data_IF_202345853319
#
_entry.id   IF_202345853319
#
_cell.length_a   1.000
_cell.length_b   1.000
_cell.length_c   1.000
_cell.angle_alpha   90.00
_cell.angle_beta   90.00
_cell.angle_gamma   90.00
#
_symmetry.space_group_name_H-M   'P 1'
#
loop_
_entity.id
_entity.type
_entity.pdbx_description
1 polymer ?
#
# COMPACT_ATOMS: atom_id res chain seq x y z
N UNK A 1 31.32 7.57 -48.13
CA UNK A 1 30.36 8.06 -47.77
C UNK A 1 29.43 7.70 -47.19
N UNK A 2 29.03 6.00 -47.74
CA UNK A 2 27.41 5.59 -47.40
C UNK A 2 28.08 4.91 -46.32
N UNK A 3 29.27 4.43 -45.53
CA UNK A 3 29.37 3.60 -44.39
C UNK A 3 29.73 4.30 -42.86
N UNK A 4 29.28 5.41 -43.16
CA UNK A 4 29.44 6.18 -41.89
C UNK A 4 28.20 6.67 -41.32
N UNK A 5 27.27 6.48 -42.63
CA UNK A 5 25.38 7.42 -42.26
C UNK A 5 25.06 6.16 -41.60
N UNK A 6 25.78 4.80 -41.55
CA UNK A 6 24.68 3.50 -41.34
C UNK A 6 25.07 3.85 -39.79
N UNK A 7 26.71 4.00 -39.18
CA UNK A 7 26.84 3.54 -38.30
C UNK A 7 26.73 4.74 -36.80
N UNK A 8 25.72 5.79 -37.77
CA UNK A 8 25.40 6.79 -36.53
C UNK A 8 24.06 6.83 -36.19
N UNK A 9 23.17 5.73 -37.46
CA UNK A 9 21.87 5.74 -36.93
C UNK A 9 21.53 4.18 -35.83
N UNK A 10 22.72 3.53 -36.28
CA UNK A 10 23.03 2.22 -35.05
C UNK A 10 23.60 2.60 -33.95
N UNK A 11 24.12 4.07 -33.97
CA UNK A 11 24.70 4.95 -32.74
C UNK A 11 23.19 5.44 -31.67
N UNK A 12 22.19 5.68 -32.40
CA UNK A 12 21.10 6.59 -32.19
C UNK A 12 19.67 6.01 -31.61
N UNK A 13 19.65 4.66 -32.28
CA UNK A 13 18.88 3.46 -32.23
C UNK A 13 19.37 2.46 -30.07
N UNK A 14 20.04 2.74 -30.01
CA UNK A 14 20.87 2.14 -29.24
C UNK A 14 20.02 2.69 -27.45
N UNK A 15 20.06 3.90 -27.72
CA UNK A 15 19.55 4.71 -26.47
C UNK A 15 17.98 4.77 -26.49
N UNK A 16 17.09 3.83 -27.64
CA UNK A 16 15.61 3.97 -27.21
C UNK A 16 14.76 3.02 -26.36
N UNK A 17 15.76 2.19 -25.27
CA UNK A 17 15.10 0.88 -24.96
C UNK A 17 15.91 0.27 -23.90
N UNK A 18 15.98 1.07 -23.02
CA UNK A 18 16.59 0.57 -21.76
C UNK A 18 15.24 0.60 -20.82
N UNK A 19 14.41 -0.67 -20.82
CA UNK A 19 13.24 -0.40 -19.67
C UNK A 19 14.10 -0.10 -18.71
N UNK A 20 13.48 1.31 -17.74
CA UNK A 20 13.86 1.51 -16.75
C UNK A 20 14.16 0.21 -14.98
N UNK A 21 15.31 -0.80 -15.37
CA UNK A 21 15.36 -1.63 -14.63
C UNK A 21 15.37 -1.01 -12.82
N UNK A 22 15.32 -0.18 -12.90
CA UNK A 22 15.26 0.16 -11.15
C UNK A 22 13.63 -0.41 -10.69
N UNK A 23 14.08 -1.67 -9.48
CA UNK A 23 13.17 -2.09 -8.88
C UNK A 23 11.90 -1.04 -9.01
N UNK A 24 10.97 -1.53 -8.84
CA UNK A 24 9.55 -0.56 -8.67
C UNK A 24 10.11 0.13 -6.94
N UNK A 25 9.39 1.17 -6.79
CA UNK A 25 9.89 1.83 -5.98
C UNK A 25 8.53 1.37 -4.53
N UNK A 26 9.23 0.82 -3.27
CA UNK A 26 8.49 0.57 -2.35
C UNK A 26 7.75 1.68 -1.62
N UNK A 27 6.98 1.63 -0.66
CA UNK A 27 5.65 2.61 -0.21
C UNK A 27 5.40 2.38 0.89
N UNK A 28 6.01 2.88 1.88
CA UNK A 28 5.95 2.77 3.64
C UNK A 28 5.31 4.43 4.49
N UNK A 29 4.41 3.34 5.16
CA UNK A 29 4.26 5.36 5.82
C UNK A 29 3.53 4.87 7.06
N UNK A 30 3.98 5.50 8.44
CA UNK A 30 3.68 5.28 9.91
C UNK A 30 2.59 6.45 10.27
N UNK A 31 1.73 5.29 10.58
CA UNK A 31 0.64 5.94 11.11
C UNK A 31 0.70 7.40 12.12
N UNK A 32 0.01 8.11 12.41
CA UNK A 32 0.03 9.32 13.80
C UNK A 32 1.47 9.82 14.01
N UNK A 33 2.27 10.26 12.76
CA UNK A 33 3.66 10.64 12.90
C UNK A 33 4.04 11.57 12.15
N UNK A 34 4.87 12.53 12.45
CA UNK A 34 5.27 13.74 11.13
C UNK A 34 6.48 13.20 10.64
N UNK A 35 6.87 12.20 11.88
CA UNK A 35 8.66 12.47 10.95
C UNK A 35 8.79 10.80 10.67
N UNK A 36 9.70 10.48 9.94
CA UNK A 36 10.51 9.32 9.36
C UNK A 36 10.51 8.49 10.37
N UNK A 37 10.67 6.88 10.01
CA UNK A 37 11.71 5.87 10.74
C UNK A 37 12.12 5.09 9.95
N UNK A 38 13.39 4.62 10.59
CA UNK A 38 14.11 3.85 10.21
C UNK A 38 13.84 2.49 10.82
N UNK A 39 13.34 1.72 10.25
CA UNK A 39 13.29 0.22 11.26
C UNK A 39 14.51 -0.20 11.35
N UNK A 40 14.06 -1.65 12.05
CA UNK A 40 15.79 -2.06 11.96
C UNK A 40 16.17 -3.17 10.97
N UNK A 41 15.56 -2.81 10.15
CA UNK A 41 16.07 -3.46 8.89
C UNK A 41 16.38 -2.33 7.94
N UNK A 42 16.52 -1.43 8.16
CA UNK A 42 16.56 -0.21 7.11
C UNK A 42 15.91 0.34 6.33
N UNK A 43 14.29 -0.22 6.11
CA UNK A 43 13.27 0.41 5.49
C UNK A 43 12.70 1.96 6.50
N UNK A 44 12.70 2.90 5.00
CA UNK A 44 12.29 4.26 5.83
C UNK A 44 10.80 4.15 5.61
N UNK A 45 9.75 4.36 6.64
CA UNK A 45 8.38 4.79 6.51
C UNK A 45 8.40 5.82 6.81
N UNK A 46 7.62 6.46 6.17
CA UNK A 46 7.11 8.35 5.93
C UNK A 46 6.27 8.01 6.99
N UNK A 47 6.74 9.52 7.62
CA UNK A 47 5.58 10.19 8.77
C UNK A 47 4.07 10.19 7.75
N UNK A 48 2.99 9.80 8.57
CA UNK A 48 1.94 9.51 7.58
C UNK A 48 0.88 10.90 7.59
N UNK A 49 1.59 12.09 9.00
CA UNK A 49 0.65 13.13 8.58
C UNK A 49 1.23 14.36 8.02
N UNK A 50 1.58 13.76 6.45
CA UNK A 50 2.06 14.69 5.20
C UNK A 50 0.81 14.80 4.43
N UNK A 51 0.66 15.94 3.65
CA UNK A 51 0.24 15.82 2.69
C UNK A 51 0.56 15.52 1.02
N UNK A 52 0.26 15.22 0.23
CA UNK A 52 0.68 14.92 -1.07
C UNK A 52 2.11 15.36 -0.91
N UNK A 53 2.85 14.50 -0.74
CA UNK A 53 4.59 14.83 -1.08
C UNK A 53 4.93 13.77 -2.58
N UNK A 54 5.68 13.87 -2.82
CA UNK A 54 7.12 12.58 -3.99
C UNK A 54 6.37 11.55 -3.96
N UNK A 55 6.12 10.83 -2.94
CA UNK A 55 5.87 9.45 -2.68
C UNK A 55 4.47 9.23 -2.48
N UNK A 56 3.80 10.55 -2.17
CA UNK A 56 2.07 9.92 -1.92
C UNK A 56 2.08 10.73 -0.22
N UNK A 57 0.97 10.33 -0.27
CA UNK A 57 0.27 11.45 1.32
C UNK A 57 -1.40 11.38 1.39
N UNK A 58 -1.86 11.96 2.73
CA UNK A 58 -2.90 11.79 2.93
C UNK A 58 -3.74 12.38 2.31
N UNK A 59 -4.84 12.02 1.79
CA UNK A 59 -5.67 12.96 0.44
C UNK A 59 -7.19 13.42 1.35
N UNK A 60 -7.73 14.61 0.90
CA UNK A 60 -9.09 15.48 1.30
C UNK A 60 -9.31 15.33 2.80
N UNK A 61 -8.55 14.88 3.95
CA UNK A 61 -8.42 15.36 5.16
C UNK A 61 -7.47 15.01 6.27
N UNK A 62 -6.56 15.66 6.78
CA UNK A 62 -5.80 15.12 7.59
C UNK A 62 -6.06 14.49 8.68
N UNK A 63 -5.78 13.07 8.75
CA UNK A 63 -6.19 12.12 9.65
C UNK A 63 -5.78 12.47 11.43
N UNK A 64 -6.50 12.30 12.37
CA UNK A 64 -6.68 12.44 13.71
C UNK A 64 -4.96 11.39 13.97
N UNK A 65 -4.76 11.66 15.37
CA UNK A 65 -3.55 11.14 15.60
C UNK A 65 -3.96 9.99 16.97
N UNK A 66 -3.39 9.00 17.59
CA UNK A 66 -3.30 8.52 18.38
C UNK A 66 -2.62 7.34 19.15
N UNK A 67 -1.94 7.15 20.43
CA UNK A 67 -1.11 6.26 20.63
C UNK A 67 -1.94 5.20 21.32
N UNK A 68 -0.82 3.95 20.89
CA UNK A 68 -1.29 2.70 21.86
C UNK A 68 -0.28 2.75 23.17
N UNK A 69 -0.68 2.70 24.05
CA UNK A 69 0.08 2.98 25.34
C UNK A 69 0.89 1.64 25.33
N UNK A 70 0.75 0.54 25.11
CA UNK A 70 1.06 -0.93 25.16
C UNK A 70 0.83 -1.88 24.61
N UNK A 71 1.43 -2.91 24.24
CA UNK A 71 0.83 -3.93 23.71
C UNK A 71 1.29 -4.90 24.08
N UNK A 72 0.24 -6.14 24.21
CA UNK A 72 0.68 -7.38 24.94
C UNK A 72 1.74 -8.48 24.03
N UNK A 73 2.35 -9.31 25.38
CA UNK A 73 3.20 -10.54 24.58
C UNK A 73 2.95 -10.52 23.33
N UNK A 74 1.69 -11.33 23.17
CA UNK A 74 1.09 -12.20 21.75
C UNK A 74 1.45 -11.36 20.38
N UNK A 75 1.13 -9.74 21.00
CA UNK A 75 1.08 -8.98 19.81
C UNK A 75 2.54 -8.46 19.80
N UNK A 76 3.74 -8.14 20.69
CA UNK A 76 4.84 -7.66 20.06
C UNK A 76 5.74 -9.55 19.33
N UNK A 77 4.94 -10.58 19.49
CA UNK A 77 5.89 -11.60 18.77
C UNK A 77 5.18 -11.63 17.88
N UNK A 78 3.88 -11.48 17.36
CA UNK A 78 3.25 -11.32 16.22
C UNK A 78 4.08 -10.37 15.29
N UNK A 79 4.51 -8.95 15.93
CA UNK A 79 4.87 -8.27 15.07
C UNK A 79 6.17 -8.57 14.33
N UNK A 80 7.07 -9.02 15.20
CA UNK A 80 8.39 -9.96 15.04
C UNK A 80 8.53 -11.17 14.24
N UNK A 81 7.52 -11.75 14.28
CA UNK A 81 7.27 -13.05 13.39
C UNK A 81 6.73 -12.67 11.90
N UNK A 82 5.83 -11.40 11.81
CA UNK A 82 5.93 -10.90 10.74
C UNK A 82 7.01 -9.79 9.75
N UNK A 83 8.20 -10.01 10.93
CA UNK A 83 9.33 -8.70 10.46
C UNK A 83 9.10 -7.64 10.27
N UNK A 84 8.16 -7.05 11.47
CA UNK A 84 8.36 -5.54 11.89
C UNK A 84 8.10 -5.07 13.03
N UNK A 85 8.89 -3.55 13.25
CA UNK A 85 8.92 -3.62 14.65
C UNK A 85 8.19 -2.84 15.34
N UNK A 86 7.79 -3.22 16.44
CA UNK A 86 6.86 -3.05 17.41
C UNK A 86 6.43 -1.47 17.20
N UNK A 87 7.60 -0.81 17.45
CA UNK A 87 7.36 0.93 17.10
C UNK A 87 6.33 1.44 15.96
N UNK A 88 5.90 0.16 15.30
CA UNK A 88 5.31 1.22 14.52
C UNK A 88 3.58 0.80 14.60
N UNK A 89 3.49 -0.20 15.28
CA UNK A 89 2.37 0.11 15.61
C UNK A 89 1.54 0.66 17.23
N UNK A 90 2.52 1.18 17.74
CA UNK A 90 2.60 2.42 18.83
C UNK A 90 1.58 4.07 18.58
N UNK A 91 1.18 3.80 16.89
CA UNK A 91 1.34 5.34 16.62
C UNK A 91 -0.20 4.73 15.59
N UNK A 92 -1.35 5.78 15.36
CA UNK A 92 -2.36 5.54 14.92
C UNK A 92 -2.60 6.71 14.09
N UNK A 93 -2.93 6.84 12.58
CA UNK A 93 -3.72 7.68 11.73
C UNK A 93 -5.06 7.08 11.85
N UNK A 94 -6.02 7.79 12.28
CA UNK A 94 -7.21 7.69 12.51
C UNK A 94 -8.71 8.97 12.04
N UNK A 95 -9.58 8.54 11.48
CA UNK A 95 -10.81 9.69 11.48
C UNK A 95 -11.78 8.98 12.13
N UNK A 96 -12.68 10.24 12.46
CA UNK A 96 -14.03 10.51 13.60
C UNK A 96 -15.10 9.97 12.35
N UNK A 97 -15.61 8.89 12.67
CA UNK A 97 -16.83 8.52 11.65
C UNK A 97 -17.87 9.78 12.17
N UNK A 98 -18.78 10.10 11.25
CA UNK A 98 -18.65 9.78 9.32
C UNK A 98 -17.71 10.09 8.27
N UNK A 99 -16.25 10.86 8.94
CA UNK A 99 -14.82 10.89 8.29
C UNK A 99 -14.68 9.43 8.04
N UNK A 100 -13.24 9.97 6.92
CA UNK A 100 -12.95 8.13 6.40
C UNK A 100 -11.44 8.53 6.04
N UNK A 101 -10.14 7.80 6.46
CA UNK A 101 -8.93 8.13 6.36
C UNK A 101 -8.42 7.33 4.85
N UNK A 102 -8.28 8.46 4.00
CA UNK A 102 -7.79 8.00 2.44
C UNK A 102 -6.13 8.45 2.73
N UNK A 103 -5.56 7.79 1.26
CA UNK A 103 -4.28 7.40 1.42
C UNK A 103 -3.96 7.65 -0.35
N UNK A 104 -3.23 8.52 -0.77
CA UNK A 104 -2.72 8.26 -2.17
C UNK A 104 -0.87 7.79 -2.30
N UNK A 105 -0.82 6.87 -2.61
CA UNK A 105 0.56 6.55 -2.82
C UNK A 105 0.74 6.69 -4.72
N UNK A 106 2.30 7.97 -4.95
CA UNK A 106 2.68 7.45 -6.24
C UNK A 106 3.27 6.59 -7.10
N UNK A 107 2.81 5.15 -7.00
CA UNK A 107 3.61 4.09 -7.28
C UNK A 107 3.78 3.96 -8.46
N UNK A 108 3.43 4.55 -9.58
CA UNK A 108 3.32 4.35 -10.69
C UNK A 108 2.87 3.22 -11.44
N UNK A 109 1.96 2.64 -12.40
CA UNK A 109 1.50 1.67 -12.81
C UNK A 109 2.13 0.09 -12.73
N UNK A 110 1.36 -0.60 -12.26
CA UNK A 110 2.12 -2.26 -12.04
C UNK A 110 0.89 -3.27 -11.03
N UNK A 111 2.26 -3.82 -10.76
CA UNK A 111 1.22 -4.87 -9.58
C UNK A 111 1.77 -5.04 -8.09
N UNK A 112 0.82 -4.45 -7.06
CA UNK A 112 1.83 -4.37 -5.70
C UNK A 112 1.00 -5.70 -4.58
N UNK A 113 1.78 -5.67 -3.66
CA UNK A 113 1.39 -6.18 -2.77
C UNK A 113 0.94 -5.38 -1.29
N UNK A 114 -0.15 -5.03 -0.87
CA UNK A 114 0.00 -4.50 0.10
C UNK A 114 -0.67 -4.96 1.45
N UNK A 115 0.56 -4.11 2.31
CA UNK A 115 -0.10 -4.61 4.09
C UNK A 115 -0.44 -3.56 4.61
N UNK A 116 -1.48 -4.10 5.68
CA UNK A 116 -1.94 -3.14 6.17
C UNK A 116 -1.73 -3.50 7.44
N UNK A 117 -1.32 -2.89 8.51
CA UNK A 117 -0.93 -3.15 10.14
C UNK A 117 -1.32 -2.04 10.90
N UNK A 118 -2.23 -2.72 11.57
CA UNK A 118 -2.70 -1.92 13.27
C UNK A 118 -2.33 -2.52 14.32
N UNK A 119 -2.31 -1.23 15.34
CA UNK A 119 -2.32 -1.56 16.49
C UNK A 119 -3.77 -1.10 17.18
N UNK A 120 -4.33 -1.77 17.93
CA UNK A 120 -5.64 -1.08 18.55
C UNK A 120 -5.45 -0.33 20.15
N UNK A 121 -5.44 1.17 20.02
CA UNK A 121 -5.04 2.38 21.44
C UNK A 121 -6.24 1.75 22.14
N UNK A 122 -7.68 1.66 21.62
CA UNK A 122 -9.18 1.97 22.04
C UNK A 122 -9.94 0.83 22.11
N UNK A 123 -10.35 -0.10 23.04
CA UNK A 123 -11.53 -0.84 22.79
C UNK A 123 -12.53 -1.54 23.54
N UNK A 124 -13.08 -0.66 24.06
CA UNK A 124 -14.17 -1.13 25.06
C UNK A 124 -15.60 -2.07 23.88
N UNK A 125 -15.25 -2.55 22.35
CA UNK A 125 -16.57 -3.27 21.64
C UNK A 125 -15.70 -3.32 20.31
N UNK A 126 -14.57 -2.91 19.87
CA UNK A 126 -14.20 -3.02 18.60
C UNK A 126 -14.06 -2.02 17.94
N UNK A 127 -13.74 -1.70 16.65
CA UNK A 127 -13.77 -0.93 15.65
C UNK A 127 -14.05 -1.65 14.20
N UNK A 128 -15.34 -1.60 13.56
CA UNK A 128 -15.80 -1.77 12.26
C UNK A 128 -15.55 -0.90 11.04
N UNK A 129 -14.92 -1.37 10.15
CA UNK A 129 -15.02 -0.57 8.66
C UNK A 129 -14.46 -1.45 7.64
N UNK A 130 -14.80 -0.78 6.49
CA UNK A 130 -13.90 -1.63 5.22
C UNK A 130 -12.93 -0.77 4.89
N UNK A 131 -12.17 -1.71 4.44
CA UNK A 131 -10.73 -1.42 3.76
C UNK A 131 -11.14 -1.44 2.32
N UNK A 132 -10.69 -0.06 1.43
CA UNK A 132 -11.03 -0.10 0.11
C UNK A 132 -9.54 0.32 -0.76
N UNK A 133 -8.73 -0.69 -1.51
CA UNK A 133 -7.82 -0.61 -2.51
C UNK A 133 -7.94 -0.09 -3.83
N UNK A 134 -7.53 0.73 -4.15
CA UNK A 134 -8.13 1.13 -5.75
C UNK A 134 -10.03 1.19 -6.39
N UNK A 135 -10.33 1.70 -5.38
CA UNK A 135 -11.93 1.63 -5.09
C UNK A 135 -12.86 0.14 -4.55
N UNK A 136 -11.70 -0.67 -4.89
CA UNK A 136 -12.12 -2.39 -4.52
C UNK A 136 -12.65 -2.51 -2.76
N UNK A 137 -13.60 -2.86 -2.66
CA UNK A 137 -13.42 -3.44 -0.99
C UNK A 137 -12.94 -4.40 -1.09
N UNK A 138 -11.68 -5.00 -0.47
CA UNK A 138 -10.58 -5.60 -0.15
C UNK A 138 -10.86 -6.58 0.78
N UNK A 139 -11.66 -5.91 2.04
CA UNK A 139 -12.13 -6.61 3.25
C UNK A 139 -13.22 -6.21 4.42
N UNK A 140 -14.21 -6.41 3.52
CA UNK A 140 -15.54 -5.78 3.77
C UNK A 140 -15.77 -6.42 5.64
N UNK A 141 -16.54 -5.31 6.02
CA UNK A 141 -17.07 -5.57 7.35
C UNK A 141 -15.49 -6.40 8.67
N UNK A 142 -14.39 -5.64 8.16
CA UNK A 142 -12.94 -5.63 9.23
C UNK A 142 -13.68 -4.96 10.33
N UNK A 143 -13.22 -5.96 11.48
CA UNK A 143 -13.14 -5.42 12.72
C UNK A 143 -11.71 -5.53 13.32
N UNK A 144 -11.52 -4.45 14.16
CA UNK A 144 -10.24 -4.43 14.77
C UNK A 144 -10.00 -5.35 15.74
N UNK A 145 -8.74 -6.00 16.38
CA UNK A 145 -8.24 -6.74 17.48
C UNK A 145 -8.75 -5.87 18.96
N UNK A 146 -8.23 -6.80 20.03
CA UNK A 146 -8.95 -6.18 21.05
C UNK A 146 -7.80 -5.36 21.65
N UNK A 147 -8.13 -4.48 22.73
CA UNK A 147 -7.25 -3.22 22.92
C UNK A 147 -5.67 -3.80 23.53
N UNK A 148 -5.08 -2.93 22.96
CA UNK A 148 -3.24 -3.32 22.91
C UNK A 148 -2.79 -4.65 22.46
N UNK A 149 -3.69 -5.09 21.26
CA UNK A 149 -3.65 -6.19 20.33
C UNK A 149 -3.04 -5.14 18.70
N UNK A 150 -2.66 -6.79 17.71
CA UNK A 150 -2.31 -6.19 16.83
C UNK A 150 -3.21 -6.57 15.46
N UNK A 151 -3.16 -6.42 14.34
CA UNK A 151 -3.38 -6.95 13.24
C UNK A 151 -2.87 -6.78 12.05
N UNK A 152 -2.36 -8.07 11.02
CA UNK A 152 -1.50 -7.40 10.29
C UNK A 152 -2.07 -7.98 8.85
N UNK A 153 -2.38 -7.47 8.06
CA UNK A 153 -3.21 -8.12 6.72
C UNK A 153 -2.54 -7.82 5.40
N UNK A 154 -1.92 -9.03 4.70
CA UNK A 154 -1.70 -8.00 3.62
C UNK A 154 -2.30 -8.64 2.23
N UNK A 155 -3.12 -8.07 1.48
CA UNK A 155 -3.77 -7.72 -0.12
C UNK A 155 -2.42 -7.77 -1.22
N UNK A 156 -2.81 -9.26 -1.87
CA UNK A 156 -1.58 -9.43 -3.18
C UNK A 156 -2.53 -8.82 -4.03
N UNK A 157 -1.75 -9.04 -5.52
CA UNK A 157 -2.07 -8.52 -6.58
C UNK A 157 -2.97 -7.61 -6.49
N UNK A 158 -2.67 -6.31 -6.40
CA UNK A 158 -3.33 -5.11 -6.42
C UNK A 158 -3.30 -4.45 -7.77
N UNK A 159 -4.04 -4.46 -9.03
CA UNK A 159 -3.14 -3.64 -10.58
C UNK A 159 -3.08 -2.19 -10.22
N UNK A 160 -2.31 -1.47 -10.44
CA UNK A 160 -2.87 -0.24 -10.45
C UNK A 160 -2.46 0.49 -12.30
N UNK A 161 -3.29 1.15 -12.53
CA UNK A 161 -3.11 1.65 -13.93
C UNK A 161 -3.29 3.29 -14.32
N UNK A 162 -2.94 4.44 -12.91
CA UNK A 162 -3.09 5.49 -13.49
C UNK A 162 -2.21 6.36 -12.81
N UNK A 163 -1.04 5.69 -12.38
CA UNK A 163 -0.01 5.88 -11.84
C UNK A 163 -0.15 5.92 -9.92
N UNK A 164 -0.83 5.99 -9.55
CA UNK A 164 -1.44 6.14 -7.80
C UNK A 164 -2.07 4.81 -7.28
N UNK A 165 -1.46 4.49 -6.51
CA UNK A 165 -2.47 3.49 -5.54
C UNK A 165 -2.78 4.15 -4.68
N UNK A 166 -4.17 4.01 -4.41
CA UNK A 166 -5.33 4.86 -3.59
C UNK A 166 -5.75 3.61 -2.54
N UNK A 167 -6.20 4.37 -1.05
CA UNK A 167 -6.16 3.77 0.22
C UNK A 167 -7.27 4.21 0.48
N UNK A 168 -8.57 3.20 1.53
CA UNK A 168 -9.48 3.95 2.09
C UNK A 168 -10.21 3.17 2.84
N UNK A 169 -10.27 4.28 3.77
CA UNK A 169 -11.22 2.92 5.44
C UNK A 169 -12.27 3.52 5.84
N UNK A 170 -12.70 3.39 6.02
CA UNK A 170 -14.21 3.97 6.00
C UNK A 170 -15.16 3.29 7.15
N UNK A 171 -15.86 3.55 7.67
CA UNK A 171 -16.85 3.31 9.18
C UNK A 171 -18.02 2.45 8.56
N UNK A 172 -18.00 1.45 9.39
CA UNK A 172 -19.18 0.51 8.45
C UNK A 172 -20.23 -0.07 9.70
N UNK A 173 -21.55 0.43 9.88
CA UNK A 173 -22.25 0.10 11.01
C UNK A 173 -22.92 -1.28 11.02
N UNK A 174 -22.52 -1.63 9.29
CA UNK A 174 -23.32 -3.31 9.68
C UNK A 174 -22.47 -4.64 9.80
N UNK A 175 -20.95 -4.00 10.29
CA UNK A 175 -20.38 -4.80 11.71
C UNK A 175 -20.78 -5.40 12.62
N UNK A 176 -21.59 -4.46 13.42
CA UNK A 176 -21.65 -4.78 14.46
C UNK A 176 -20.97 -4.26 16.26
N UNK A 177 -19.98 -3.63 15.26
CA UNK A 177 -18.88 -3.20 16.08
C UNK A 177 -19.46 -1.16 16.66
N UNK A 178 -19.10 -1.04 18.34
CA UNK A 178 -19.79 -0.01 18.84
C UNK A 178 -19.14 1.26 18.22
N UNK A 179 -17.53 1.60 17.81
CA UNK A 179 -16.61 2.10 17.60
C UNK A 179 -16.98 2.75 15.68
N UNK A 180 -16.81 2.86 15.51
CA UNK A 180 -17.11 3.16 13.43
C UNK A 180 -15.43 3.65 13.14
N UNK A 181 -14.64 4.49 13.93
CA UNK A 181 -13.56 5.44 13.22
C UNK A 181 -12.65 4.59 12.88
N UNK A 182 -12.29 4.88 11.43
CA UNK A 182 -11.37 4.00 10.85
C UNK A 182 -10.42 4.29 10.81
N UNK A 183 -8.75 3.50 11.25
CA UNK A 183 -7.61 3.77 11.82
C UNK A 183 -7.13 2.52 11.00
N UNK A 184 -5.08 3.29 10.81
CA UNK A 184 -4.16 2.29 10.63
C UNK A 184 -2.92 3.11 11.61
N UNK A 185 -2.06 1.91 11.58
CA UNK A 185 -1.01 2.15 12.37
C UNK A 185 0.54 2.04 11.33
N UNK A 186 0.42 1.68 10.34
CA UNK A 186 1.08 1.54 9.43
C UNK A 186 1.03 0.74 8.12
N UNK A 187 1.17 1.25 6.54
CA UNK A 187 0.64 0.58 5.43
C UNK A 187 1.99 0.59 4.95
N UNK A 188 2.52 -1.08 4.22
CA UNK A 188 3.39 -1.13 3.04
C UNK A 188 2.99 -1.84 1.92
N UNK A 189 3.20 -1.17 0.81
CA UNK A 189 3.42 -0.90 -0.44
C UNK A 189 4.68 -1.97 -1.02
N UNK A 190 4.42 -3.00 -1.44
CA UNK A 190 5.63 -3.48 -2.66
C UNK A 190 5.14 -4.00 -3.98
N UNK A 191 5.99 -3.66 -4.57
CA UNK A 191 6.23 -4.63 -5.86
C UNK A 191 5.80 -5.69 -6.03
N UNK A 192 4.91 -6.90 -6.10
CA UNK A 192 4.61 -7.96 -6.34
C UNK A 192 5.68 -8.91 -7.01
N UNK A 193 6.17 -9.39 -6.03
CA UNK A 193 7.24 -10.16 -6.34
C UNK A 193 6.76 -11.72 -7.56
N UNK A 194 6.49 -11.18 -9.01
CA UNK A 194 5.60 -12.57 -9.61
C UNK A 194 5.33 -11.55 -11.01
N UNK A 195 4.90 -10.66 -11.32
CA UNK A 195 4.36 -10.26 -12.83
C UNK A 195 5.11 -9.04 -13.10
N UNK A 196 5.99 -8.80 -13.43
CA UNK A 196 6.28 -7.59 -15.00
C UNK A 196 5.23 -8.40 -15.96
N UNK A 197 4.54 -7.75 -16.03
CA UNK A 197 3.47 -7.95 -17.09
C UNK A 197 4.59 -8.18 -18.27
N UNK A 198 4.74 -8.85 -18.55
CA UNK A 198 5.40 -8.37 -20.17
C UNK A 198 4.61 -7.71 -21.77
N UNK A 199 4.94 -6.84 -21.60
CA UNK A 199 3.94 -6.48 -22.12
C UNK A 199 3.59 -6.96 -24.07
N UNK A 200 4.96 -7.71 -23.97
CA UNK A 200 4.91 -9.04 -25.32
C UNK A 200 4.03 -10.24 -24.77
N UNK A 201 4.13 -10.77 -23.39
CA UNK A 201 3.28 -11.79 -23.59
C UNK A 201 1.58 -11.36 -23.67
N UNK A 202 1.28 -10.34 -23.03
CA UNK A 202 0.25 -10.04 -23.26
C UNK A 202 -0.67 -10.07 -24.79
N UNK A 203 0.80 -9.18 -25.69
CA UNK A 203 0.47 -9.00 -27.48
C UNK A 203 0.38 -10.75 -27.59
N UNK A 204 1.33 -11.55 -26.80
CA UNK A 204 1.12 -12.75 -27.81
C UNK A 204 -0.19 -13.34 -27.98
N UNK A 205 -0.50 -13.65 -26.43
CA UNK A 205 -1.72 -14.54 -26.20
C UNK A 205 -3.18 -14.13 -26.73
N UNK A 206 -3.07 -12.23 -26.68
CA UNK A 206 -4.21 -11.62 -27.46
C UNK A 206 -3.97 -12.10 -29.48
N UNK A 207 -2.75 -11.97 -30.18
CA UNK A 207 -2.89 -12.49 -31.33
C UNK A 207 -3.12 -14.00 -31.34
N UNK A 208 -2.95 -14.74 -30.58
CA UNK A 208 -3.04 -15.97 -30.73
C UNK A 208 -4.56 -16.56 -30.36
N UNK A 209 -5.43 -15.57 -29.63
CA UNK A 209 -6.74 -16.52 -29.43
C UNK A 209 -7.19 -15.87 -30.42
N UNK A 210 -6.99 -14.49 -31.59
CA UNK A 210 -7.75 -14.14 -33.03
C UNK A 210 -7.30 -14.64 -34.09
N UNK A 211 -6.24 -15.69 -34.05
CA UNK A 211 -6.33 -16.45 -34.82
C UNK A 211 -6.56 -17.73 -34.46
N UNK A 212 -7.41 -18.59 -33.28
CA UNK A 212 -7.75 -19.45 -33.39
C UNK A 212 -9.27 -19.78 -33.49
N UNK A 213 -9.87 -18.41 -33.74
CA UNK A 213 -11.15 -18.30 -33.75
C UNK A 213 -11.78 -17.49 -35.21
N UNK A 214 -10.54 -17.72 -36.06
CA UNK A 214 -10.68 -17.97 -37.29
C UNK A 214 -10.93 -19.46 -37.94
N UNK A 215 -11.44 -20.21 -37.90
CA UNK A 215 -12.11 -21.23 -38.47
C UNK A 215 -13.84 -21.36 -38.33
#
# INVERSE_FOLDING_TARGET
>A
MRLLSVLMVVAFLGILAVPSLLPAEEFRVWGGKTDDFTDSKGRVWHGAQQENQFWGGWIEKLPRIAEVQTLTADAQAQAEAAGYDVELFYAVSWAQFPDTVKYQFKTGDGVFDVTYLVGEHWSPNNRGFDIFIEEDNVEPLYVTPGKDEIDIKTYSSIEVSDGTLDLHFAGNAETGAGDLNAMFSALEVVPAVGTAVDPKAKLTTTWGALKGNRK
#
